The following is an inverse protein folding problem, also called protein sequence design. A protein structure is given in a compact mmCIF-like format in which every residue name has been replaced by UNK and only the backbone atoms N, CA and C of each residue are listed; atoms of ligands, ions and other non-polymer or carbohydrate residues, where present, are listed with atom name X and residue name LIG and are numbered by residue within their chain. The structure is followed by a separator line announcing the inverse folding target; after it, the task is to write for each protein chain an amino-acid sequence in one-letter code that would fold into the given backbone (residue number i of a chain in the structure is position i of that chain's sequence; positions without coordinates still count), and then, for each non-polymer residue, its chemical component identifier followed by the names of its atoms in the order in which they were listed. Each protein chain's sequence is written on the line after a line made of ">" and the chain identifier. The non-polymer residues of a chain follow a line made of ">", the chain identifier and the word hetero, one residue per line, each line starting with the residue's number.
data_IF_816561053034
#
_entry.id   IF_816561053034
#
_cell.length_a   1.000
_cell.length_b   1.000
_cell.length_c   1.000
_cell.angle_alpha   90.00
_cell.angle_beta   90.00
_cell.angle_gamma   90.00
#
_symmetry.space_group_name_H-M   'P 1'
#
loop_
_entity.id
_entity.type
_entity.pdbx_description
1 polymer ?
#
# COMPACT_ATOMS: atom_id res chain seq x y z
N UNK A 1 -5.21 6.54 -14.28
CA UNK A 1 -5.10 5.70 -14.13
C UNK A 1 -6.13 5.30 -13.35
N UNK A 2 -6.20 3.61 -13.33
CA UNK A 2 -7.55 3.27 -12.65
C UNK A 2 -7.03 3.54 -11.15
N UNK A 3 -8.46 4.29 -10.00
CA UNK A 3 -8.48 5.05 -8.88
C UNK A 3 -7.75 3.69 -7.76
N UNK A 4 -7.17 3.98 -6.82
CA UNK A 4 -6.83 3.04 -5.79
C UNK A 4 -8.39 2.26 -5.31
N UNK A 5 -8.21 0.67 -5.08
CA UNK A 5 -9.54 0.08 -4.57
C UNK A 5 -9.30 0.88 -3.28
N UNK A 6 -10.32 0.57 -2.61
CA UNK A 6 -11.39 1.49 -1.45
C UNK A 6 -10.51 0.81 -0.11
N UNK A 7 -10.67 -0.39 -0.15
CA UNK A 7 -10.04 -1.74 0.88
C UNK A 7 -8.64 -1.29 0.67
N UNK A 8 -7.62 -0.85 -0.31
CA UNK A 8 -6.13 -0.41 -0.09
C UNK A 8 -6.15 0.42 0.64
N UNK A 9 -6.89 1.95 0.29
CA UNK A 9 -6.77 3.04 1.08
C UNK A 9 -7.22 2.91 2.35
N UNK A 10 -8.08 2.20 3.08
CA UNK A 10 -8.21 1.79 4.12
C UNK A 10 -7.41 1.29 5.40
N UNK A 11 -6.65 0.18 4.90
CA UNK A 11 -5.39 -0.72 4.92
C UNK A 11 -4.04 0.42 5.05
N UNK A 12 -3.75 1.61 4.25
CA UNK A 12 -3.03 2.27 4.45
C UNK A 12 -3.39 3.43 5.52
N UNK A 13 -4.44 3.92 5.36
CA UNK A 13 -4.75 4.58 6.29
C UNK A 13 -5.04 4.14 8.07
N UNK A 14 -5.28 2.52 8.04
CA UNK A 14 -5.05 1.65 9.60
C UNK A 14 -3.41 1.71 9.53
N UNK A 15 -2.51 1.90 9.02
CA UNK A 15 -1.73 2.07 8.62
C UNK A 15 -0.75 2.48 9.33
N UNK A 16 -1.24 4.20 8.62
CA UNK A 16 -0.82 5.46 9.53
C UNK A 16 -1.27 5.99 10.44
N UNK A 17 -2.71 5.13 11.09
CA UNK A 17 -2.67 5.64 12.18
C UNK A 17 -2.12 4.49 13.61
N UNK A 18 -1.38 3.84 13.27
CA UNK A 18 -0.82 2.82 14.10
C UNK A 18 0.99 3.59 13.66
N UNK A 19 1.12 4.44 13.60
CA UNK A 19 2.46 5.35 13.59
C UNK A 19 3.33 4.50 12.54
N UNK A 20 3.20 4.01 11.46
CA UNK A 20 3.81 3.02 10.66
C UNK A 20 4.49 4.15 9.44
N UNK A 21 5.50 4.05 9.24
CA UNK A 21 6.14 5.29 8.07
C UNK A 21 5.58 4.78 6.72
N UNK A 22 4.61 6.07 6.28
CA UNK A 22 3.90 5.74 4.62
C UNK A 22 4.93 5.84 3.73
N UNK A 23 6.77 6.95 4.27
CA UNK A 23 7.36 7.03 3.27
C UNK A 23 8.24 5.90 2.72
N UNK A 24 8.23 4.35 3.89
CA UNK A 24 8.97 3.61 3.69
C UNK A 24 7.89 2.20 3.24
N UNK A 25 7.93 1.86 2.36
CA UNK A 25 7.40 1.00 1.45
C UNK A 25 7.07 -0.46 1.87
N UNK A 26 8.78 -0.61 2.27
CA UNK A 26 9.08 -1.72 3.35
C UNK A 26 8.30 -1.79 4.48
N UNK A 27 8.23 -0.57 4.91
CA UNK A 27 7.63 -0.73 6.74
C UNK A 27 6.00 -0.64 6.67
N UNK A 28 5.44 -0.26 5.44
CA UNK A 28 4.23 -0.87 5.02
C UNK A 28 3.71 -2.28 4.45
N UNK A 29 4.81 -2.72 4.03
CA UNK A 29 4.45 -3.97 3.62
C UNK A 29 4.71 -4.67 5.17
N UNK A 30 6.05 -4.94 5.59
CA UNK A 30 6.00 -5.49 6.89
C UNK A 30 5.00 -5.50 7.77
N UNK A 31 4.30 -4.65 7.78
CA UNK A 31 2.69 -4.30 8.50
C UNK A 31 1.63 -5.23 8.12
N UNK A 32 1.43 -4.90 6.90
CA UNK A 32 0.67 -5.77 6.03
C UNK A 32 0.35 -7.19 5.96
N UNK A 33 2.13 -7.36 6.00
CA UNK A 33 2.46 -8.90 5.98
C UNK A 33 2.11 -9.84 7.48
N UNK A 34 2.71 -8.85 8.23
CA UNK A 34 2.03 -9.35 9.84
C UNK A 34 0.25 -9.28 10.42
N UNK A 35 -0.53 -8.57 8.98
CA UNK A 35 -1.99 -8.84 9.38
C UNK A 35 -2.30 -9.92 8.36
N UNK A 36 -0.98 -10.75 7.61
CA UNK A 36 -1.85 -11.85 6.74
C UNK A 36 -2.30 -11.08 5.37
N UNK A 37 -2.47 -9.77 5.14
CA UNK A 37 -3.24 -9.14 3.98
C UNK A 37 -2.22 -9.25 3.09
N UNK A 38 -2.15 -10.60 2.11
CA UNK A 38 -1.12 -11.00 1.15
C UNK A 38 -1.74 -10.90 0.22
N UNK A 39 -2.97 -10.29 0.18
CA UNK A 39 -3.36 -9.71 -1.48
C UNK A 39 -3.72 -8.52 -1.71
N UNK A 40 -3.08 -7.76 -0.57
CA UNK A 40 -3.33 -5.96 -0.55
C UNK A 40 -1.61 -6.07 -0.82
N UNK A 41 -0.81 -6.29 -0.64
CA UNK A 41 0.60 -6.77 -0.55
C UNK A 41 0.83 -6.93 -2.31
N UNK A 42 0.10 -7.76 -3.23
CA UNK A 42 0.06 -8.36 -4.13
C UNK A 42 -0.22 -6.61 -5.22
N UNK A 43 -1.02 -6.25 -4.97
CA UNK A 43 -1.41 -4.59 -5.40
C UNK A 43 -0.63 -4.16 -5.57
N UNK A 44 0.78 -3.96 -4.81
CA UNK A 44 1.95 -3.29 -5.53
C UNK A 44 2.71 -3.58 -6.37
N UNK A 45 2.76 -5.01 -6.64
CA UNK A 45 3.50 -5.61 -7.85
C UNK A 45 2.79 -5.49 -9.05
N UNK A 46 4.40 -5.55 -10.10
CA UNK A 46 3.88 -4.81 -11.27
C UNK A 46 2.99 -6.08 -11.75
N UNK A 47 2.14 -6.32 -12.80
CA UNK A 47 1.27 -7.72 -13.32
C UNK A 47 2.18 -8.37 -14.12
N UNK A 48 2.11 -9.97 -14.05
CA UNK A 48 3.46 -11.08 -13.98
C UNK A 48 4.29 -10.79 -13.79
N UNK A 49 4.99 -9.54 -12.99
CA UNK A 49 6.43 -9.72 -11.73
C UNK A 49 6.26 -9.39 -10.50
N UNK A 50 7.55 -10.20 -9.84
CA UNK A 50 8.11 -9.92 -8.98
C UNK A 50 8.80 -8.16 -8.74
N UNK A 51 8.55 -7.55 -9.19
CA UNK A 51 9.02 -5.74 -9.24
C UNK A 51 7.97 -5.23 -8.42
N UNK A 52 8.30 -4.69 -7.50
CA UNK A 52 7.59 -4.02 -6.38
C UNK A 52 7.28 -2.72 -7.56
N UNK A 53 6.42 -2.14 -7.71
CA UNK A 53 5.98 -0.53 -8.08
C UNK A 53 5.65 0.53 -7.08
N UNK A 54 6.64 1.26 -6.92
CA UNK A 54 7.01 2.13 -6.01
C UNK A 54 6.27 3.58 -6.27
N UNK A 55 5.83 3.86 -7.97
CA UNK A 55 5.21 4.94 -8.35
C UNK A 55 3.70 4.27 -7.89
N UNK A 56 3.07 2.95 -7.80
CA UNK A 56 1.57 3.19 -7.47
C UNK A 56 1.70 2.91 -6.38
N UNK A 57 2.65 2.24 -5.81
CA UNK A 57 2.52 2.91 -4.12
C UNK A 57 2.64 4.38 -3.52
N UNK A 58 3.07 4.83 -4.07
CA UNK A 58 2.93 6.36 -3.75
C UNK A 58 1.90 6.97 -4.40
N UNK A 59 1.66 6.81 -5.53
CA UNK A 59 0.14 6.97 -5.42
C UNK A 59 -1.01 7.06 -4.72
N UNK A 60 -1.16 5.38 -4.18
CA UNK A 60 -2.14 5.53 -3.86
C UNK A 60 -1.94 5.94 -2.49
N UNK A 61 -0.60 6.06 -1.55
CA UNK A 61 -0.26 6.69 -0.43
C UNK A 61 -0.71 8.25 -0.02
N UNK A 62 -0.46 9.04 -1.66
CA UNK A 62 -0.79 10.33 -1.84
C UNK A 62 -2.41 10.37 -1.81
N UNK A 63 -3.30 9.26 -2.78
CA UNK A 63 -4.67 9.24 -2.92
C UNK A 63 -5.69 9.31 -1.79
N UNK A 64 -4.63 8.67 -0.71
CA UNK A 64 -5.12 8.04 0.63
C UNK A 64 -5.16 9.52 1.51
N UNK A 65 -4.16 10.46 1.92
CA UNK A 65 -3.99 11.33 1.61
C UNK A 65 -4.95 13.16 1.78
N UNK A 66 -4.82 12.66 0.14
CA UNK A 66 -5.43 13.77 -0.45
C UNK A 66 -7.01 13.35 -0.42
N UNK A 67 -7.51 12.24 0.44
CA UNK A 67 -8.97 11.90 0.94
C UNK A 67 -9.14 12.82 2.42
#
# INVERSE_FOLDING_TARGET
>A
MNATPKEILQKLANAEQKGIDMGSPKAVVDYLLAQGEKQAILYFYKPNSLEFDFDKFNNAVAEMRGR
#
